data_IF_999881850093
#
_entry.id   IF_999881850093
#
_cell.length_a   1.000
_cell.length_b   1.000
_cell.length_c   1.000
_cell.angle_alpha   90.00
_cell.angle_beta   90.00
_cell.angle_gamma   90.00
#
_symmetry.space_group_name_H-M   'P 1'
#
loop_
_entity.id
_entity.type
_entity.pdbx_description
1 polymer ?
#
# COMPACT_ATOMS: atom_id res chain seq x y z
N UNK A 1 -0.74 4.22 -40.32
CA UNK A 1 0.12 3.97 -38.93
C UNK A 1 1.01 4.94 -38.64
N UNK A 2 0.72 5.92 -37.68
CA UNK A 2 1.93 6.74 -37.59
C UNK A 2 3.36 6.01 -36.58
N UNK A 3 4.11 5.90 -37.55
CA UNK A 3 5.36 4.94 -36.65
C UNK A 3 6.68 5.81 -36.04
N UNK A 4 7.29 5.74 -34.96
CA UNK A 4 8.25 6.39 -34.84
C UNK A 4 9.56 5.86 -35.22
N UNK A 5 10.49 6.41 -36.39
CA UNK A 5 11.79 5.86 -37.03
C UNK A 5 12.72 4.60 -35.79
N UNK A 6 13.05 3.68 -35.98
CA UNK A 6 13.74 2.90 -35.28
C UNK A 6 15.70 4.02 -34.87
N UNK A 7 15.78 5.04 -35.34
CA UNK A 7 16.78 5.68 -35.38
C UNK A 7 16.38 6.65 -33.95
N UNK A 8 15.58 6.93 -34.01
CA UNK A 8 14.72 7.87 -32.96
C UNK A 8 13.76 7.22 -31.47
N UNK A 9 13.63 6.12 -31.54
CA UNK A 9 13.45 5.19 -30.70
C UNK A 9 14.60 4.90 -29.74
N UNK A 10 15.73 5.14 -30.31
CA UNK A 10 17.32 4.56 -29.57
C UNK A 10 17.22 5.69 -29.04
N UNK A 11 17.61 7.27 -29.76
CA UNK A 11 18.00 8.45 -29.31
C UNK A 11 17.17 9.38 -28.16
N UNK A 12 16.10 8.82 -28.37
CA UNK A 12 14.41 9.96 -27.68
C UNK A 12 13.61 9.37 -26.73
N UNK A 13 12.67 10.03 -26.63
CA UNK A 13 11.56 9.78 -25.21
C UNK A 13 10.63 9.52 -27.48
N UNK A 14 10.38 8.24 -26.98
CA UNK A 14 9.31 7.97 -28.17
C UNK A 14 7.58 8.10 -28.06
N UNK A 15 7.54 8.32 -26.72
CA UNK A 15 6.16 9.04 -26.51
C UNK A 15 6.53 10.79 -26.86
N UNK A 16 7.21 11.47 -26.76
CA UNK A 16 7.09 12.65 -27.06
C UNK A 16 7.31 13.05 -28.93
N UNK A 17 8.33 11.89 -29.25
CA UNK A 17 8.12 11.52 -31.08
C UNK A 17 7.21 11.24 -31.41
N UNK A 18 5.98 10.52 -31.08
CA UNK A 18 5.01 10.08 -31.38
C UNK A 18 4.10 11.10 -31.32
N UNK A 19 4.08 12.11 -30.36
CA UNK A 19 2.97 13.08 -29.84
C UNK A 19 3.68 14.06 -31.20
N UNK A 20 5.07 14.85 -31.20
CA UNK A 20 4.88 15.74 -32.15
C UNK A 20 4.61 15.04 -33.73
N UNK A 21 4.61 14.00 -34.20
CA UNK A 21 4.11 13.47 -35.23
C UNK A 21 2.74 13.41 -35.73
N UNK A 22 1.89 13.14 -33.79
CA UNK A 22 0.37 13.03 -34.45
C UNK A 22 -0.29 13.97 -34.28
N UNK A 23 -0.10 15.44 -33.22
CA UNK A 23 -0.38 16.62 -33.17
C UNK A 23 0.39 17.49 -33.39
N UNK A 24 1.32 17.62 -33.57
CA UNK A 24 2.40 18.46 -33.91
C UNK A 24 1.89 19.30 -35.57
N UNK A 25 1.27 17.94 -36.71
CA UNK A 25 0.91 18.22 -38.00
C UNK A 25 -0.62 19.11 -38.07
N UNK A 26 -1.47 19.38 -36.77
CA UNK A 26 -2.21 20.02 -36.52
C UNK A 26 -2.38 21.24 -36.27
N UNK A 27 -0.83 21.85 -35.63
CA UNK A 27 -0.86 23.28 -35.41
C UNK A 27 0.91 23.63 -35.26
N UNK A 28 1.14 25.05 -35.21
CA UNK A 28 2.36 25.56 -35.98
C UNK A 28 3.23 25.64 -34.72
N UNK A 29 2.91 25.64 -33.65
CA UNK A 29 3.33 25.55 -32.50
C UNK A 29 4.27 24.21 -32.05
N UNK A 30 5.35 24.20 -32.30
CA UNK A 30 5.97 23.40 -31.87
C UNK A 30 6.00 22.80 -30.51
N UNK A 31 5.55 23.45 -29.29
CA UNK A 31 6.03 23.30 -28.14
C UNK A 31 4.79 22.88 -27.46
N UNK A 32 3.63 22.55 -28.44
CA UNK A 32 2.01 22.29 -28.30
C UNK A 32 2.17 21.11 -28.10
N UNK A 33 3.04 20.02 -28.59
CA UNK A 33 3.13 18.68 -28.40
C UNK A 33 3.35 18.07 -26.93
N UNK A 34 4.39 18.57 -26.56
CA UNK A 34 5.15 18.24 -25.40
C UNK A 34 4.46 19.21 -24.31
N UNK A 35 3.62 20.37 -24.37
CA UNK A 35 2.35 21.11 -23.28
C UNK A 35 1.36 19.64 -22.86
N UNK A 36 1.21 19.15 -23.81
CA UNK A 36 -0.10 17.93 -24.15
C UNK A 36 0.44 16.99 -23.38
N UNK A 37 1.52 16.15 -24.11
CA UNK A 37 1.88 15.44 -23.34
C UNK A 37 2.49 15.54 -21.78
N UNK A 38 2.83 16.41 -21.22
CA UNK A 38 3.36 16.68 -20.04
C UNK A 38 1.64 16.75 -19.44
N UNK A 39 0.79 17.35 -19.98
CA UNK A 39 -0.48 17.66 -19.35
C UNK A 39 -1.12 16.06 -18.96
N UNK A 40 -1.36 14.93 -19.88
CA UNK A 40 -1.84 13.52 -19.76
C UNK A 40 -0.63 12.72 -18.53
N UNK A 41 0.78 13.26 -18.91
CA UNK A 41 1.72 12.33 -17.82
C UNK A 41 1.55 13.16 -16.59
N UNK A 42 0.83 14.23 -16.05
CA UNK A 42 1.13 14.65 -14.80
C UNK A 42 -0.52 14.22 -14.41
N UNK A 43 -1.66 14.43 -14.88
CA UNK A 43 -3.25 13.72 -14.53
C UNK A 43 -2.67 12.02 -14.71
N UNK A 44 -1.84 11.48 -15.26
CA UNK A 44 -1.88 9.79 -14.87
C UNK A 44 -1.16 9.61 -13.74
N UNK A 45 0.13 10.90 -13.63
CA UNK A 45 1.05 10.94 -11.85
C UNK A 45 0.21 10.77 -11.16
N UNK A 46 -0.76 12.49 -11.33
CA UNK A 46 -1.86 12.07 -10.22
C UNK A 46 -2.62 11.48 -9.82
N UNK A 47 -3.13 10.75 -10.55
CA UNK A 47 -4.16 9.71 -10.20
C UNK A 47 -3.43 8.90 -9.52
N UNK A 48 -2.39 8.33 -10.16
CA UNK A 48 -1.49 6.93 -9.53
C UNK A 48 -0.82 7.45 -7.95
N UNK A 49 -0.70 8.90 -7.60
CA UNK A 49 -0.23 9.25 -6.17
C UNK A 49 -1.27 9.02 -5.33
N UNK A 50 -2.78 9.39 -5.90
CA UNK A 50 -3.72 9.60 -4.78
C UNK A 50 -4.27 7.94 -4.43
N UNK A 51 -4.13 6.65 -5.69
CA UNK A 51 -4.77 5.61 -5.41
C UNK A 51 -3.47 5.22 -4.38
N UNK A 52 -2.38 5.47 -4.99
CA UNK A 52 -1.59 4.25 -4.23
C UNK A 52 -1.11 5.03 -2.42
N UNK A 53 -1.47 6.47 -2.32
CA UNK A 53 -1.13 6.93 -0.81
C UNK A 53 -2.75 6.34 0.04
N UNK A 54 -4.03 6.39 -0.92
CA UNK A 54 -4.65 5.84 0.22
C UNK A 54 -4.82 4.46 0.33
N UNK A 55 -4.43 3.58 -0.70
CA UNK A 55 -3.89 2.57 0.33
C UNK A 55 -2.80 2.04 0.79
N UNK A 56 -1.92 2.58 0.83
CA UNK A 56 -0.56 2.73 1.55
C UNK A 56 -1.61 3.21 2.90
N UNK A 57 -1.82 4.15 2.98
CA UNK A 57 -2.45 4.44 4.18
C UNK A 57 -3.97 3.22 5.02
N UNK A 58 -4.26 3.18 4.32
CA UNK A 58 -5.61 1.61 4.37
C UNK A 58 -4.53 0.56 4.91
N UNK A 59 -4.10 0.11 4.27
CA UNK A 59 -2.63 -1.04 4.85
C UNK A 59 -1.91 -0.42 6.13
N UNK A 60 -1.75 0.57 6.37
CA UNK A 60 -1.15 0.91 7.62
C UNK A 60 -2.20 0.89 8.49
N UNK A 61 -3.09 1.66 8.69
CA UNK A 61 -4.54 1.71 9.11
C UNK A 61 -4.47 0.12 10.30
N UNK A 62 -5.03 -1.06 8.99
CA UNK A 62 -5.36 -2.00 9.67
C UNK A 62 -3.78 -2.66 9.95
N UNK A 63 -2.60 -2.56 10.19
CA UNK A 63 -1.52 -2.84 10.85
C UNK A 63 -1.38 -2.08 11.71
N UNK A 64 -2.28 -0.86 12.08
CA UNK A 64 -2.18 -0.35 13.50
C UNK A 64 -3.35 -0.75 14.43
N UNK A 65 -4.62 -1.38 13.29
CA UNK A 65 -5.21 -2.08 14.43
C UNK A 65 -5.14 -3.61 15.26
N UNK A 66 -4.46 -3.99 14.46
CA UNK A 66 -3.22 -5.37 14.86
C UNK A 66 -2.68 -4.85 16.43
N UNK A 67 -2.42 -3.49 16.49
CA UNK A 67 -2.40 -2.96 18.50
C UNK A 67 -1.07 -3.70 18.44
N UNK A 68 -0.24 -3.90 17.49
CA UNK A 68 1.68 -3.95 17.45
C UNK A 68 2.25 -2.44 17.31
N UNK A 69 2.00 -1.69 16.93
CA UNK A 69 2.34 -0.39 16.44
C UNK A 69 2.33 0.85 17.48
N UNK A 70 3.61 1.67 18.03
CA UNK A 70 3.57 2.14 19.13
C UNK A 70 2.17 3.36 18.54
N UNK A 71 1.64 3.96 19.28
CA UNK A 71 0.00 4.20 19.20
C UNK A 71 -0.49 4.08 18.92
N UNK A 72 -1.26 2.64 18.53
CA UNK A 72 -1.95 1.82 17.83
C UNK A 72 -3.59 2.84 17.76
N UNK A 73 -3.90 2.82 18.80
CA UNK A 73 -5.54 3.53 18.56
C UNK A 73 -4.93 5.14 17.93
N UNK A 74 -4.21 5.73 17.87
CA UNK A 74 -3.91 6.66 16.95
C UNK A 74 -3.96 6.52 15.43
N UNK A 75 -3.03 5.32 15.23
CA UNK A 75 -2.68 5.16 14.35
C UNK A 75 -4.04 4.45 13.45
N UNK A 76 -4.50 3.39 14.14
CA UNK A 76 -5.87 2.73 13.55
C UNK A 76 -7.35 3.72 13.53
N UNK A 77 -7.02 4.72 14.26
CA UNK A 77 -8.19 5.38 14.13
C UNK A 77 -8.90 5.98 12.47
N UNK A 78 -10.49 6.10 12.50
CA UNK A 78 -11.23 7.06 11.58
C UNK A 78 -11.46 8.13 11.89
N UNK A 79 -11.13 9.25 11.22
CA UNK A 79 -12.16 10.42 11.71
C UNK A 79 -13.03 10.62 10.52
N UNK A 80 -14.44 11.38 10.34
CA UNK A 80 -14.95 11.89 9.59
C UNK A 80 -14.56 13.35 8.93
N UNK A 81 -13.47 13.42 8.43
CA UNK A 81 -13.25 14.26 7.74
C UNK A 81 -13.17 13.91 6.14
N UNK A 82 -14.62 13.38 6.06
CA UNK A 82 -14.48 13.15 4.47
C UNK A 82 -14.38 13.95 2.97
N UNK A 83 -14.58 14.05 2.15
CA UNK A 83 -14.87 14.48 0.93
C UNK A 83 -16.37 15.14 1.07
N UNK A 84 -17.49 14.14 1.58
CA UNK A 84 -18.90 14.75 1.62
C UNK A 84 -18.75 15.58 2.37
N UNK A 85 -18.23 16.03 3.51
CA UNK A 85 -17.95 17.02 4.20
C UNK A 85 -17.40 18.21 3.90
N UNK A 86 -16.68 18.57 3.42
CA UNK A 86 -16.22 19.51 2.43
C UNK A 86 -17.17 19.89 1.60
N UNK A 87 -18.14 19.16 0.68
CA UNK A 87 -18.93 18.99 -0.62
C UNK A 87 -19.98 19.95 0.58
N UNK A 88 -20.55 19.02 1.78
CA UNK A 88 -21.54 19.83 2.54
C UNK A 88 -21.28 21.22 3.21
N UNK A 89 -20.18 21.57 3.24
CA UNK A 89 -19.82 22.91 4.30
C UNK A 89 -19.80 24.13 2.74
N UNK A 90 -19.05 23.21 1.51
CA UNK A 90 -19.10 24.18 0.50
C UNK A 90 -20.21 24.46 -0.19
N UNK A 91 -21.42 23.88 -0.09
CA UNK A 91 -23.07 23.71 -0.68
C UNK A 91 -23.51 24.96 0.16
N UNK A 92 -22.97 24.66 1.70
CA UNK A 92 -23.86 25.32 2.77
C UNK A 92 -24.03 26.76 2.70
N UNK A 93 -22.61 27.34 2.13
CA UNK A 93 -22.35 28.53 1.97
C UNK A 93 -22.55 29.41 0.35
N UNK A 94 -23.82 29.90 0.59
CA UNK A 94 -23.90 30.38 -1.23
C UNK A 94 -23.20 31.23 -1.41
N UNK A 95 -22.85 32.22 -0.58
CA UNK A 95 -21.85 33.55 -0.91
C UNK A 95 -20.86 32.95 -1.15
N UNK A 96 -19.88 32.07 -0.47
CA UNK A 96 -18.53 31.76 -0.84
C UNK A 96 -18.13 31.72 -2.52
N UNK A 97 -16.95 32.55 -2.76
CA UNK A 97 -16.39 32.45 -3.80
C UNK A 97 -16.66 30.89 -4.64
N UNK A 98 -16.66 30.11 -4.00
CA UNK A 98 -16.40 28.99 -4.37
C UNK A 98 -17.86 28.27 -5.10
N UNK A 99 -18.88 28.80 -4.03
CA UNK A 99 -19.97 28.08 -4.24
C UNK A 99 -20.30 28.86 -5.54
N UNK A 100 -20.34 30.37 -6.20
CA UNK A 100 -20.74 31.35 -6.72
C UNK A 100 -19.68 30.58 -8.14
N UNK A 101 -18.57 30.46 -8.45
CA UNK A 101 -17.80 30.05 -10.01
C UNK A 101 -18.15 28.68 -9.42
N UNK A 102 -18.07 27.37 -9.36
CA UNK A 102 -18.01 26.31 -9.38
C UNK A 102 -20.02 25.88 -9.08
N UNK A 103 -20.92 26.29 -8.68
CA UNK A 103 -22.22 26.16 -8.54
C UNK A 103 -22.67 25.12 -9.79
N UNK A 104 -22.36 25.37 -11.05
CA UNK A 104 -22.37 24.25 -11.66
C UNK A 104 -21.80 23.21 -11.83
N UNK A 105 -20.67 22.91 -10.81
CA UNK A 105 -19.93 21.65 -11.05
C UNK A 105 -20.45 21.06 -9.35
N UNK A 106 -21.00 21.99 -8.27
CA UNK A 106 -21.49 21.15 -7.21
C UNK A 106 -22.74 20.39 -6.97
N UNK A 107 -23.06 20.84 -7.98
CA UNK A 107 -24.90 20.22 -8.73
C UNK A 107 -24.95 19.39 -9.18
N UNK A 108 -23.48 18.68 -9.42
CA UNK A 108 -23.59 17.44 -10.28
C UNK A 108 -23.79 15.75 -9.42
N UNK A 109 -24.42 15.29 -10.01
CA UNK A 109 -24.59 14.11 -8.97
C UNK A 109 -23.32 13.18 -8.57
N UNK A 110 -22.33 13.02 -8.94
CA UNK A 110 -21.29 12.84 -8.81
C UNK A 110 -20.47 13.83 -7.40
N UNK A 111 -21.18 15.05 -6.98
CA UNK A 111 -20.31 15.77 -5.90
C UNK A 111 -21.75 15.70 -4.99
N UNK A 112 -22.65 14.81 -4.70
CA UNK A 112 -23.04 14.82 -3.74
C UNK A 112 -22.63 14.73 -2.70
N UNK A 113 -22.50 15.02 -1.43
CA UNK A 113 -22.05 14.76 0.02
C UNK A 113 -22.52 13.70 0.41
N UNK A 114 -23.55 12.80 -0.19
CA UNK A 114 -23.95 11.59 0.56
C UNK A 114 -23.14 10.15 -0.15
N UNK A 115 -22.62 10.32 -1.10
CA UNK A 115 -22.00 9.30 -2.49
C UNK A 115 -20.54 9.55 -1.71
N UNK A 116 -20.04 10.42 -0.95
CA UNK A 116 -18.43 10.88 -0.45
C UNK A 116 -18.18 10.33 1.08
N UNK A 117 -19.33 9.78 1.94
CA UNK A 117 -19.38 9.86 3.54
C UNK A 117 -18.45 9.12 3.90
N UNK A 118 -17.10 8.40 3.12
CA UNK A 118 -16.47 7.60 3.65
C UNK A 118 -15.40 8.35 4.55
N UNK A 119 -15.31 7.17 5.88
CA UNK A 119 -14.49 7.95 6.66
C UNK A 119 -12.78 7.81 6.90
N UNK A 120 -11.70 8.88 6.80
CA UNK A 120 -10.36 9.13 6.35
C UNK A 120 -9.67 8.65 7.77
N UNK A 121 -8.65 7.61 6.86
CA UNK A 121 -7.93 6.90 8.15
C UNK A 121 -6.58 8.32 8.23
N UNK A 122 -6.99 9.11 9.03
CA UNK A 122 -6.51 10.71 9.56
C UNK A 122 -4.97 9.98 10.03
N UNK A 123 -4.77 9.00 11.21
CA UNK A 123 -3.29 8.74 11.73
C UNK A 123 -2.86 8.26 10.65
N UNK A 124 -3.52 7.45 10.31
CA UNK A 124 -2.56 6.28 9.18
C UNK A 124 -1.58 7.30 8.26
N UNK A 125 -2.86 8.00 7.67
CA UNK A 125 -1.98 9.37 6.49
C UNK A 125 -1.59 10.14 6.84
N UNK A 126 -1.35 10.66 8.44
CA UNK A 126 -0.71 11.49 8.37
C UNK A 126 0.94 10.81 8.62
N UNK A 127 1.03 9.40 9.85
CA UNK A 127 1.67 8.60 9.31
C UNK A 127 2.75 8.38 8.11
N UNK A 128 1.87 8.35 7.13
CA UNK A 128 2.36 8.16 5.56
C UNK A 128 3.06 9.51 4.94
N UNK A 129 2.23 10.80 5.35
CA UNK A 129 2.42 11.99 5.03
C UNK A 129 3.92 12.39 5.75
N UNK A 130 4.19 12.01 6.70
CA UNK A 130 5.57 12.74 7.77
C UNK A 130 6.55 11.59 7.14
N UNK A 131 6.51 9.98 6.62
CA UNK A 131 7.40 9.81 5.65
C UNK A 131 7.58 10.11 5.07
N UNK A 132 6.79 10.53 3.99
CA UNK A 132 6.88 11.01 2.69
C UNK A 132 7.76 12.11 2.20
N UNK A 133 7.46 12.89 3.96
CA UNK A 133 8.44 14.56 3.87
C UNK A 133 9.47 14.43 3.88
N UNK A 134 9.70 12.76 4.76
CA UNK A 134 11.07 13.09 5.63
C UNK A 134 12.10 12.36 4.03
N UNK A 135 11.26 11.12 3.59
CA UNK A 135 12.14 10.78 1.66
C UNK A 135 12.28 12.19 1.20
N UNK A 136 11.44 12.72 0.81
CA UNK A 136 11.91 13.92 0.10
C UNK A 136 12.78 15.01 0.12
N UNK A 137 12.97 15.41 1.92
CA UNK A 137 13.70 15.77 2.58
C UNK A 137 15.26 15.27 2.52
N UNK A 138 15.40 14.27 3.20
CA UNK A 138 16.82 13.31 2.75
C UNK A 138 17.51 13.11 1.01
N UNK A 139 16.35 13.18 0.64
CA UNK A 139 17.25 12.88 -0.94
C UNK A 139 16.79 14.55 -1.82
N UNK A 140 16.61 15.71 -0.81
CA UNK A 140 17.00 16.99 -1.49
C UNK A 140 18.10 17.42 -2.42
N UNK A 141 19.02 16.85 -1.66
CA UNK A 141 20.27 17.26 -2.06
C UNK A 141 20.95 16.16 -3.15
N UNK A 142 19.93 15.68 -3.75
CA UNK A 142 20.43 14.83 -5.18
C UNK A 142 19.61 15.66 -6.28
N UNK A 143 20.01 15.42 -7.31
CA UNK A 143 18.89 15.29 -8.64
C UNK A 143 17.78 14.74 -8.54
N UNK A 144 16.92 15.45 -9.54
CA UNK A 144 15.42 15.21 -9.35
C UNK A 144 15.30 13.32 -9.96
N UNK A 145 16.28 13.12 -10.86
CA UNK A 145 16.55 11.86 -11.48
C UNK A 145 16.58 10.98 -10.35
N UNK A 146 17.94 10.84 -10.03
CA UNK A 146 18.79 10.24 -9.41
C UNK A 146 18.50 10.00 -7.56
N UNK A 147 17.13 10.90 -7.10
CA UNK A 147 16.66 10.98 -5.95
C UNK A 147 15.46 9.57 -6.47
N UNK A 148 14.74 10.17 -7.76
CA UNK A 148 13.35 9.39 -8.53
C UNK A 148 14.33 7.70 -8.22
N UNK A 149 14.91 7.63 -8.92
CA UNK A 149 15.90 6.48 -9.35
C UNK A 149 16.29 5.58 -7.89
N UNK A 150 16.81 6.38 -6.90
CA UNK A 150 17.30 5.68 -5.52
C UNK A 150 16.16 5.39 -4.79
N UNK A 151 14.72 6.23 -5.18
CA UNK A 151 13.30 6.14 -4.14
C UNK A 151 13.07 4.29 -4.47
N UNK A 152 12.64 4.58 -5.96
CA UNK A 152 12.17 3.48 -7.23
C UNK A 152 12.91 2.61 -6.63
N UNK A 153 14.14 2.56 -6.44
CA UNK A 153 15.29 1.21 -6.23
C UNK A 153 14.92 0.62 -4.58
N UNK A 154 14.82 2.02 -3.87
CA UNK A 154 14.54 1.33 -2.40
C UNK A 154 12.80 0.66 -2.11
N UNK A 155 12.20 1.54 -2.52
CA UNK A 155 10.59 0.71 -3.38
C UNK A 155 11.00 -0.66 -3.69
N UNK A 156 11.82 -0.66 -4.65
CA UNK A 156 11.51 -2.03 -5.56
C UNK A 156 12.37 -3.18 -4.66
N UNK A 157 13.37 -2.80 -4.57
CA UNK A 157 14.20 -3.77 -3.69
C UNK A 157 13.36 -4.52 -2.38
N UNK A 158 12.93 -3.60 -1.39
CA UNK A 158 12.41 -3.79 0.10
C UNK A 158 10.73 -4.43 -0.69
N UNK A 159 9.91 -3.82 -1.20
CA UNK A 159 8.41 -4.29 -1.44
C UNK A 159 8.84 -5.67 -2.29
N UNK A 160 9.04 -5.56 -3.67
CA UNK A 160 8.91 -6.33 -4.73
C UNK A 160 9.42 -7.29 -4.45
N UNK A 161 10.88 -7.20 -3.97
CA UNK A 161 12.55 -8.59 -3.89
C UNK A 161 11.75 -9.07 -3.30
N UNK A 162 12.35 -8.30 -1.71
CA UNK A 162 11.89 -9.07 0.15
C UNK A 162 10.64 -9.45 -0.05
N UNK A 163 9.44 -8.95 -0.08
CA UNK A 163 8.37 -9.16 0.53
C UNK A 163 7.67 -10.07 -0.91
N UNK A 164 8.21 -9.60 -1.91
CA UNK A 164 7.75 -11.11 -2.92
C UNK A 164 8.49 -12.40 -3.09
N UNK A 165 9.37 -12.46 -2.36
CA UNK A 165 9.99 -13.59 -2.10
C UNK A 165 9.79 -14.54 -0.80
N UNK A 166 9.53 -13.46 0.29
CA UNK A 166 9.00 -13.72 1.45
C UNK A 166 7.04 -14.84 1.05
N UNK A 167 7.04 -14.13 0.49
CA UNK A 167 5.74 -14.17 -0.41
C UNK A 167 5.74 -16.26 -1.08
N UNK A 168 6.62 -15.61 -1.66
CA UNK A 168 6.69 -16.83 -2.95
C UNK A 168 7.34 -18.11 -1.75
N UNK A 169 8.20 -17.92 -1.22
CA UNK A 169 8.25 -19.14 -0.23
C UNK A 169 7.21 -19.65 0.67
N UNK A 170 6.34 -18.83 1.35
CA UNK A 170 5.26 -19.14 2.17
C UNK A 170 4.49 -19.76 1.29
N UNK A 171 4.12 -19.12 0.31
CA UNK A 171 3.31 -20.28 -1.06
C UNK A 171 3.60 -21.49 -1.06
N UNK A 172 5.22 -21.79 -1.43
CA UNK A 172 5.27 -23.19 -1.65
C UNK A 172 5.48 -23.88 -0.30
N UNK A 173 6.16 -23.27 0.65
CA UNK A 173 5.83 -24.10 2.10
C UNK A 173 4.26 -24.53 1.89
N UNK A 174 3.50 -23.96 1.89
CA UNK A 174 1.78 -24.06 2.10
C UNK A 174 1.54 -25.10 1.00
N UNK A 175 2.22 -25.59 0.36
CA UNK A 175 2.30 -26.51 -1.30
C UNK A 175 2.50 -27.80 -0.96
N UNK A 176 3.75 -27.62 -0.03
CA UNK A 176 4.68 -28.89 0.94
C UNK A 176 4.02 -29.34 1.99
N UNK A 177 3.74 -28.56 2.56
CA UNK A 177 2.45 -28.74 4.21
C UNK A 177 1.81 -29.68 3.98
N UNK A 178 1.99 -31.14 4.66
CA UNK A 178 1.11 -31.99 4.58
C UNK A 178 0.17 -31.91 5.47
N UNK A 179 0.09 -31.00 6.25
CA UNK A 179 -0.81 -31.01 7.42
C UNK A 179 -1.59 -29.75 7.35
N UNK A 180 -1.31 -28.46 6.56
CA UNK A 180 -2.59 -27.34 6.02
C UNK A 180 -3.41 -27.92 4.79
N UNK A 181 -3.30 -29.24 4.23
CA UNK A 181 -3.76 -30.16 3.21
C UNK A 181 -4.41 -28.70 1.75
N UNK A 182 -3.23 -27.85 1.83
CA UNK A 182 -3.74 -26.76 0.30
C UNK A 182 -4.26 -26.86 -0.31
N UNK A 183 -3.76 -28.60 -1.14
CA UNK A 183 -4.09 -29.46 -2.52
C UNK A 183 -5.85 -29.49 -2.38
N UNK A 184 -6.10 -29.61 -1.37
CA UNK A 184 -7.79 -30.07 -1.19
C UNK A 184 -8.49 -28.35 -1.23
N UNK A 185 -8.24 -27.56 -0.69
CA UNK A 185 -8.60 -26.09 -0.86
C UNK A 185 -8.36 -25.11 -1.93
N UNK A 186 -7.48 -25.75 -3.05
CA UNK A 186 -7.08 -24.59 -4.28
C UNK A 186 -7.82 -25.54 -5.37
N UNK A 187 -8.71 -24.68 -6.32
CA UNK A 187 -8.64 -25.45 -7.58
C UNK A 187 -7.96 -25.63 -8.43
N UNK A 188 -6.91 -24.81 -8.46
CA UNK A 188 -6.16 -24.74 -9.22
C UNK A 188 -4.52 -26.08 -9.34
N UNK A 189 -4.49 -26.57 -10.66
CA UNK A 189 -3.61 -27.69 -10.96
C UNK A 189 -2.05 -27.40 -10.13
N UNK A 190 -2.15 -28.48 -9.13
CA UNK A 190 -0.99 -28.14 -7.93
C UNK A 190 0.29 -27.89 -8.79
N UNK A 191 0.83 -28.76 -9.97
CA UNK A 191 2.33 -28.63 -10.41
C UNK A 191 2.83 -27.10 -11.47
N UNK A 192 1.63 -26.56 -11.72
CA UNK A 192 1.65 -25.50 -12.10
C UNK A 192 1.65 -24.66 -11.25
N UNK A 193 0.61 -24.38 -10.03
CA UNK A 193 1.19 -23.41 -9.18
C UNK A 193 2.40 -23.32 -8.33
N UNK A 194 3.22 -24.61 -8.05
CA UNK A 194 4.43 -24.52 -7.75
C UNK A 194 5.67 -24.16 -8.46
N UNK A 195 5.32 -24.54 -9.66
CA UNK A 195 6.10 -23.76 -11.10
C UNK A 195 6.40 -22.10 -11.20
N UNK A 196 5.01 -22.11 -10.95
CA UNK A 196 5.19 -20.19 -11.12
C UNK A 196 5.75 -19.86 -9.76
N UNK A 197 5.15 -20.15 -8.40
CA UNK A 197 5.79 -20.06 -7.10
C UNK A 197 7.46 -20.36 -6.64
N UNK A 198 8.02 -21.13 -7.76
CA UNK A 198 9.56 -21.47 -7.90
C UNK A 198 10.06 -19.88 -8.39
N UNK A 199 9.27 -19.90 -9.88
CA UNK A 199 9.59 -18.98 -11.00
C UNK A 199 9.95 -17.52 -10.23
N UNK A 200 9.12 -17.05 -9.12
CA UNK A 200 8.28 -15.76 -8.91
C UNK A 200 9.58 -15.83 -7.83
N UNK A 201 9.91 -17.09 -7.11
CA UNK A 201 10.28 -17.42 -5.90
C UNK A 201 12.23 -16.52 -6.47
N UNK A 202 12.35 -17.26 -7.57
CA UNK A 202 13.75 -16.93 -8.60
C UNK A 202 13.76 -15.23 -8.80
N UNK A 203 12.76 -15.01 -9.50
CA UNK A 203 12.85 -14.11 -9.67
C UNK A 203 12.74 -12.53 -8.82
N UNK A 204 12.07 -13.04 -7.90
CA UNK A 204 12.53 -11.77 -6.35
C UNK A 204 13.48 -12.18 -5.66
N UNK A 205 14.27 -12.93 -5.52
CA UNK A 205 15.41 -13.42 -4.84
C UNK A 205 16.79 -13.00 -5.92
N UNK A 206 16.66 -12.98 -7.15
CA UNK A 206 18.08 -12.25 -8.05
C UNK A 206 18.36 -11.11 -7.40
N UNK A 207 17.57 -9.95 -7.32
CA UNK A 207 17.71 -8.57 -7.22
C UNK A 207 17.89 -8.40 -5.63
N UNK A 208 17.97 -9.62 -4.46
CA UNK A 208 18.08 -9.58 -3.47
C UNK A 208 19.70 -9.66 -3.35
N UNK A 209 19.83 -10.67 -3.57
CA UNK A 209 21.52 -10.69 -4.23
C UNK A 209 22.28 -9.77 -4.87
N UNK A 210 22.05 -9.80 -6.02
CA UNK A 210 22.22 -8.82 -7.41
C UNK A 210 23.05 -6.99 -6.40
N UNK A 211 21.64 -6.98 -5.86
CA UNK A 211 22.22 -5.80 -5.45
C UNK A 211 23.30 -5.64 -4.83
N UNK A 212 23.86 -7.11 -3.71
CA UNK A 212 24.99 -6.89 -2.99
C UNK A 212 26.71 -7.43 -3.93
N UNK A 213 26.34 -7.28 -4.97
CA UNK A 213 27.56 -7.34 -6.00
C UNK A 213 27.65 -6.31 -6.49
N UNK A 214 29.15 -5.85 -6.48
CA UNK A 214 29.54 -4.52 -6.80
C UNK A 214 29.80 -4.49 -8.62
N UNK A 215 29.13 -2.91 -9.35
CA UNK A 215 29.16 -2.88 -10.39
C UNK A 215 31.04 -2.98 -11.06
N UNK A 216 31.32 -3.32 -12.18
CA UNK A 216 32.34 -3.79 -13.25
C UNK A 216 32.80 -2.29 -13.43
N UNK A 217 34.00 -2.28 -13.47
CA UNK A 217 34.77 -1.18 -13.41
C UNK A 217 34.30 -0.83 -15.09
N UNK A 218 34.08 -1.26 -16.00
CA UNK A 218 33.32 -1.49 -17.29
C UNK A 218 32.21 -0.39 -17.31
N UNK A 219 31.59 -0.58 -16.54
CA UNK A 219 29.93 -0.17 -15.72
C UNK A 219 30.10 1.32 -15.46
N UNK A 220 31.43 1.19 -14.16
CA UNK A 220 31.10 2.53 -13.95
C UNK A 220 32.22 3.70 -14.75
N UNK A 221 33.25 3.62 -15.64
CA UNK A 221 33.30 4.33 -16.78
C UNK A 221 32.26 4.73 -17.55
N UNK A 222 31.11 4.47 -17.87
CA UNK A 222 30.11 4.78 -18.48
C UNK A 222 28.91 5.38 -17.90
N UNK A 223 28.85 4.83 -16.57
CA UNK A 223 27.69 5.50 -15.27
C UNK A 223 28.23 5.89 -13.91
N UNK A 224 27.46 7.27 -13.95
CA UNK A 224 28.09 7.76 -12.62
C UNK A 224 27.19 7.34 -11.62
N UNK A 225 27.07 6.75 -10.58
CA UNK A 225 26.44 6.28 -9.54
C UNK A 225 25.96 7.63 -8.89
N UNK A 226 25.08 8.08 -8.40
CA UNK A 226 24.54 8.71 -7.67
C UNK A 226 24.72 8.69 -6.21
N UNK A 227 24.75 7.64 -6.03
CA UNK A 227 24.78 6.88 -4.30
C UNK A 227 25.38 5.79 -4.31
N UNK A 228 26.26 5.39 -3.42
CA UNK A 228 26.79 4.22 -3.56
C UNK A 228 26.12 2.74 -3.73
N UNK A 229 27.10 1.88 -4.14
CA UNK A 229 25.58 0.45 -4.65
C UNK A 229 24.90 0.29 -3.84
N UNK A 230 25.90 -0.19 -2.40
CA UNK A 230 24.96 -1.01 -1.41
C UNK A 230 24.84 -0.01 -0.87
N UNK A 231 24.13 1.11 -1.10
CA UNK A 231 22.97 1.87 0.05
C UNK A 231 21.75 1.18 -0.10
N UNK A 232 20.93 1.09 -1.47
CA UNK A 232 19.44 0.52 -1.60
C UNK A 232 19.43 -0.55 -0.33
N UNK A 233 20.69 -1.87 -0.78
CA UNK A 233 20.40 -3.19 -0.12
C UNK A 233 20.61 -2.53 1.75
N UNK A 234 21.50 -1.53 2.12
CA UNK A 234 21.80 -1.55 3.16
C UNK A 234 20.72 -0.95 3.85
N UNK A 235 19.86 0.67 3.84
CA UNK A 235 18.66 0.78 3.93
C UNK A 235 17.64 0.16 3.94
N UNK A 236 17.46 -0.94 3.17
CA UNK A 236 16.28 -1.47 3.45
C UNK A 236 16.35 -2.94 4.31
N UNK A 237 17.59 -2.82 4.77
CA UNK A 237 18.05 -4.21 5.51
C UNK A 237 17.89 -3.48 6.85
N UNK A 238 18.59 -2.63 6.77
CA UNK A 238 18.70 -1.20 8.15
C UNK A 238 16.75 -1.54 8.83
N UNK A 239 16.11 -0.95 7.61
CA UNK A 239 14.60 -0.45 7.79
C UNK A 239 13.74 -1.99 8.65
N UNK A 240 14.32 -2.87 7.60
CA UNK A 240 13.22 -4.12 8.30
C UNK A 240 14.59 -4.54 9.29
N UNK A 241 15.36 -4.54 9.72
CA UNK A 241 15.66 -5.16 11.07
C UNK A 241 15.37 -4.03 12.19
N UNK A 242 15.44 -2.96 11.63
CA UNK A 242 14.40 -2.12 12.98
C UNK A 242 12.95 -2.60 13.40
N UNK A 243 12.42 -2.87 12.55
CA UNK A 243 10.67 -3.61 12.39
C UNK A 243 10.81 -4.91 13.13
N UNK A 244 12.15 -5.64 12.70
CA UNK A 244 11.74 -6.58 13.17
C UNK A 244 12.35 -7.15 14.77
N UNK A 245 13.33 -5.77 14.92
CA UNK A 245 13.77 -5.39 16.64
C UNK A 245 12.73 -5.18 17.72
N UNK A 246 11.73 -4.08 16.86
CA UNK A 246 10.75 -3.72 17.39
C UNK A 246 9.76 -5.04 18.05
N UNK A 247 9.26 -5.81 16.69
CA UNK A 247 8.26 -6.78 17.17
C UNK A 247 8.53 -7.82 18.26
N UNK A 248 9.95 -7.99 18.25
CA UNK A 248 10.72 -8.94 18.91
C UNK A 248 10.61 -8.23 20.78
N UNK A 249 11.19 -6.97 20.75
CA UNK A 249 10.76 -6.13 21.96
C UNK A 249 9.30 -6.28 22.48
N UNK A 250 8.28 -6.23 21.42
CA UNK A 250 6.89 -5.88 21.55
C UNK A 250 6.61 -7.90 22.12
N UNK A 251 7.07 -8.48 21.56
CA UNK A 251 6.77 -10.02 22.63
C UNK A 251 7.30 -10.45 23.32
N UNK A 252 8.28 -9.97 23.46
CA UNK A 252 9.09 -9.63 24.92
C UNK A 252 8.44 -9.06 25.88
N UNK A 253 8.07 -7.82 25.48
CA UNK A 253 7.52 -7.15 26.84
C UNK A 253 5.95 -7.58 26.96
N UNK A 254 5.55 -8.02 25.96
CA UNK A 254 4.14 -9.32 26.41
C UNK A 254 4.56 -10.68 27.34
N UNK A 255 5.06 -11.24 26.55
CA UNK A 255 5.62 -12.08 27.35
C UNK A 255 5.91 -12.16 28.59
N UNK A 256 6.61 -10.73 29.18
CA UNK A 256 6.76 -10.50 30.52
C UNK A 256 5.79 -9.92 31.08
N UNK A 257 4.45 -9.32 30.66
CA UNK A 257 3.21 -9.08 30.75
C UNK A 257 2.59 -10.26 31.59
N UNK A 258 2.44 -11.09 30.79
CA UNK A 258 1.76 -12.50 30.50
C UNK A 258 2.13 -13.17 31.67
N UNK A 259 3.41 -13.09 32.13
CA UNK A 259 4.11 -14.07 33.19
C UNK A 259 3.97 -13.75 34.68
N UNK A 260 3.66 -12.52 33.89
CA UNK A 260 3.89 -11.60 35.79
C UNK A 260 2.00 -11.10 36.10
N UNK A 261 1.18 -10.84 34.98
CA UNK A 261 0.04 -10.47 35.48
C UNK A 261 -0.85 -11.48 35.23
N UNK A 262 -1.07 -12.88 34.18
CA UNK A 262 -1.55 -13.86 33.86
C UNK A 262 -2.49 -13.06 33.10
N UNK A 263 -1.87 -12.10 31.88
CA UNK A 263 -2.97 -11.86 31.25
C UNK A 263 -2.39 -11.60 29.71
N UNK A 264 -3.36 -11.43 28.88
CA UNK A 264 -3.25 -11.72 27.52
C UNK A 264 -3.37 -10.78 26.82
N UNK A 265 -2.72 -10.25 25.92
CA UNK A 265 -2.98 -9.11 24.81
C UNK A 265 -4.01 -9.36 24.00
N UNK A 266 -4.61 -9.36 23.48
CA UNK A 266 -6.01 -9.82 22.60
C UNK A 266 -6.80 -8.48 22.08
N UNK A 267 -6.58 -8.41 21.48
CA UNK A 267 -7.32 -7.77 20.02
C UNK A 267 -8.69 -8.32 19.73
N UNK A 268 -9.69 -7.79 19.38
CA UNK A 268 -11.09 -8.17 19.45
C UNK A 268 -11.41 -7.12 18.19
N UNK A 269 -12.31 -7.82 17.07
CA UNK A 269 -12.62 -6.84 15.84
C UNK A 269 -13.97 -7.23 16.09
N UNK A 270 -15.04 -6.04 16.75
CA UNK A 270 -16.51 -5.98 16.56
C UNK A 270 -16.94 -4.89 14.63
N UNK A 271 -17.29 -6.26 13.82
CA UNK A 271 -17.79 -5.28 12.93
C UNK A 271 -19.11 -5.08 12.91
N UNK A 272 -19.59 -4.37 12.79
CA UNK A 272 -21.15 -3.17 12.82
C UNK A 272 -21.66 -3.05 11.53
N UNK A 273 -22.95 -3.63 11.06
CA UNK A 273 -23.20 -4.04 9.80
C UNK A 273 -25.45 -3.04 9.53
N UNK A 274 -24.95 -2.37 8.49
CA UNK A 274 -26.26 -1.94 8.13
C UNK A 274 -26.91 -2.27 7.01
N UNK A 275 -28.41 -1.51 7.35
CA UNK A 275 -29.06 -2.60 5.71
C UNK A 275 -29.15 -0.72 4.50
N UNK A 276 -28.50 -1.30 3.17
CA UNK A 276 -28.23 -0.28 2.31
C UNK A 276 -28.86 -1.29 0.90
N UNK A 277 -30.30 -0.39 0.55
CA UNK A 277 -31.59 0.54 1.35
C UNK A 277 -31.45 -0.02 2.21
N UNK A 278 -32.10 0.59 3.56
CA UNK A 278 -33.21 0.58 4.36
C UNK A 278 -34.20 -0.05 4.36
N UNK A 279 -35.38 -0.42 4.59
CA UNK A 279 -35.12 -1.66 5.80
C UNK A 279 -34.41 -2.74 5.28
N UNK A 280 -35.14 -3.57 3.76
CA UNK A 280 -34.94 -4.56 3.37
C UNK A 280 -33.21 -4.78 2.35
N UNK A 281 -32.57 -3.69 2.24
CA UNK A 281 -30.70 -4.40 1.51
C UNK A 281 -30.15 -5.26 2.33
N UNK A 282 -29.02 -5.67 1.49
CA UNK A 282 -28.26 -6.45 1.92
C UNK A 282 -27.56 -5.65 3.38
N UNK A 283 -26.84 -6.63 4.01
CA UNK A 283 -26.06 -6.43 4.90
C UNK A 283 -24.52 -5.63 4.80
N UNK A 284 -24.34 -4.09 4.88
CA UNK A 284 -23.04 -3.77 4.63
C UNK A 284 -22.30 -3.05 5.62
N UNK A 285 -20.89 -3.74 5.94
CA UNK A 285 -19.86 -3.35 6.96
C UNK A 285 -20.15 -1.50 7.22
N UNK A 286 -20.53 -1.21 8.08
CA UNK A 286 -20.40 0.51 8.15
C UNK A 286 -19.38 0.46 8.65
N UNK A 287 -19.22 0.05 10.36
CA UNK A 287 -17.87 0.18 10.84
C UNK A 287 -17.71 -1.12 11.60
N UNK A 288 -16.34 -0.72 12.02
CA UNK A 288 -15.53 -1.80 12.71
C UNK A 288 -14.85 -1.25 13.82
N UNK A 289 -15.08 -1.87 15.52
CA UNK A 289 -15.17 -1.35 16.57
C UNK A 289 -13.42 -2.24 17.05
N UNK A 290 -12.69 -1.54 17.05
CA UNK A 290 -11.07 -2.56 17.33
C UNK A 290 -11.07 -2.32 18.97
N UNK A 291 -11.34 -3.19 19.99
CA UNK A 291 -11.22 -3.53 21.36
C UNK A 291 -9.36 -3.92 21.01
N UNK A 292 -8.57 -3.30 22.20
CA UNK A 292 -7.27 -2.88 22.46
C UNK A 292 -7.40 -3.53 23.76
N UNK A 293 -7.07 -5.12 24.30
CA UNK A 293 -7.11 -4.90 25.93
C UNK A 293 -5.73 -5.98 26.06
N UNK A 294 -5.41 -5.74 27.48
CA UNK A 294 -5.35 -6.67 28.33
C UNK A 294 -5.94 -7.91 28.94
N UNK A 295 -6.49 -8.56 28.74
CA UNK A 295 -6.83 -9.53 29.33
C UNK A 295 -6.68 -10.69 30.05
N UNK A 296 -7.38 -10.60 31.42
CA UNK A 296 -6.84 -12.10 32.16
C UNK A 296 -6.92 -13.60 31.28
N UNK A 297 -6.12 -14.30 31.56
CA UNK A 297 -6.03 -15.45 30.51
C UNK A 297 -7.07 -16.12 31.31
N UNK A 298 -8.40 -16.47 30.77
CA UNK A 298 -9.28 -17.79 31.29
C UNK A 298 -8.57 -19.16 30.77
N UNK A 299 -8.82 -19.60 32.19
CA UNK A 299 -8.26 -20.88 31.97
C UNK A 299 -9.67 -21.71 30.77
N UNK A 300 -8.77 -21.58 29.46
CA UNK A 300 -9.78 -22.50 28.17
C UNK A 300 -10.48 -23.87 28.49
N UNK A 301 -10.09 -24.58 29.54
CA UNK A 301 -10.27 -25.79 30.52
C UNK A 301 -12.03 -25.99 30.07
N UNK A 302 -12.93 -25.17 30.31
CA UNK A 302 -14.30 -25.44 30.51
C UNK A 302 -14.82 -24.97 29.36
N UNK A 303 -14.38 -23.90 28.35
CA UNK A 303 -15.24 -23.75 27.18
C UNK A 303 -15.31 -25.09 25.95
N UNK A 304 -14.13 -25.95 26.08
CA UNK A 304 -13.62 -26.82 25.00
C UNK A 304 -14.90 -27.75 25.26
N UNK A 305 -14.83 -27.86 26.26
CA UNK A 305 -16.08 -28.75 26.86
C UNK A 305 -17.81 -28.51 25.92
N UNK A 306 -18.01 -27.67 26.28
CA UNK A 306 -19.00 -26.57 25.99
C UNK A 306 -19.13 -26.53 23.95
N UNK A 307 -17.81 -26.11 23.72
CA UNK A 307 -17.81 -26.10 22.08
C UNK A 307 -18.14 -27.60 21.74
N UNK A 308 -16.95 -28.32 22.23
CA UNK A 308 -17.05 -29.68 21.41
C UNK A 308 -18.69 -30.12 21.59
N UNK A 309 -19.34 -30.35 22.74
CA UNK A 309 -20.97 -30.87 22.96
C UNK A 309 -21.55 -29.73 22.05
N UNK A 310 -21.98 -28.84 21.59
CA UNK A 310 -22.52 -27.89 20.91
C UNK A 310 -22.06 -28.51 19.24
N UNK A 311 -21.26 -28.44 18.76
CA UNK A 311 -20.70 -29.24 17.48
C UNK A 311 -21.42 -30.74 17.40
N UNK A 312 -21.62 -31.69 18.07
CA UNK A 312 -22.73 -32.46 18.40
C UNK A 312 -23.70 -32.96 18.16
N UNK A 313 -24.19 -31.98 18.78
CA UNK A 313 -25.75 -31.34 18.72
C UNK A 313 -26.33 -30.73 17.30
N UNK A 314 -25.23 -30.35 16.78
CA UNK A 314 -25.97 -29.80 15.15
C UNK A 314 -25.43 -30.41 14.31
N UNK A 315 -25.86 -32.24 14.34
CA UNK A 315 -26.02 -32.12 12.94
C UNK A 315 -27.63 -33.64 12.97
#
# INVERSE_FOLDING_TARGET
>A
MIVVPKAEQIAGNVALAFFQRTLGSVSQDESQPRRILAAFMAVSSFGNIVVMTFTAARVKQEIAKEGILPWAKFFGQSKNLSFGRFLAWAQKDQDSVIARKFHWLLKRSWMDPREHSQETPFGALFLHWSFTVLMIVVTSHLKPTDAYTLLVDLYTYTIVSIFGFIIAVGMLRLRFSSTKRWSTKSPFRPAFSILSAFAFALGSCYPIVASWVPPSSAYLSKTQLAVAWFTTPVVAWSVLGLGMFWYQAFKLYAWRRAHKGGVEFQVQKVPEFDRDPPPNGPPVQVHETVFLAWVAKENESMDLDIEDRRSMESF
#
